data_IF_903547969181
#
_entry.id   IF_903547969181
#
_cell.length_a   1.000
_cell.length_b   1.000
_cell.length_c   1.000
_cell.angle_alpha   90.00
_cell.angle_beta   90.00
_cell.angle_gamma   90.00
#
_symmetry.space_group_name_H-M   'P 1'
#
loop_
_entity.id
_entity.type
_entity.pdbx_description
1 polymer ?
#
# COMPACT_ATOMS: atom_id res chain seq x y z
N UNK A 1 9.24 -19.23 20.51
CA UNK A 1 8.54 -18.05 20.33
C UNK A 1 7.30 -18.58 18.96
N UNK A 2 6.27 -18.54 19.84
CA UNK A 2 5.39 -19.43 18.90
C UNK A 2 4.22 -17.93 18.17
N UNK A 3 5.21 -18.08 17.08
CA UNK A 3 4.70 -17.14 16.17
C UNK A 3 2.75 -17.10 15.58
N UNK A 4 1.93 -15.93 16.32
CA UNK A 4 0.97 -15.92 15.85
C UNK A 4 0.71 -15.06 14.69
N UNK A 5 -0.97 -15.03 13.67
CA UNK A 5 -1.22 -14.33 12.42
C UNK A 5 -0.50 -12.86 12.31
N UNK A 6 -1.40 -12.37 13.47
CA UNK A 6 -1.13 -11.33 13.99
C UNK A 6 0.52 -10.57 13.78
N UNK A 7 1.65 -11.41 14.75
CA UNK A 7 3.20 -11.11 14.43
C UNK A 7 3.68 -11.11 13.14
N UNK A 8 3.02 -12.40 12.12
CA UNK A 8 3.02 -12.28 11.02
C UNK A 8 3.11 -11.21 10.16
N UNK A 9 1.71 -10.53 10.64
CA UNK A 9 0.90 -9.56 9.83
C UNK A 9 1.85 -7.93 10.15
N UNK A 10 2.18 -8.19 11.26
CA UNK A 10 2.96 -6.98 11.70
C UNK A 10 4.33 -6.83 11.29
N UNK A 11 5.23 -8.10 11.08
CA UNK A 11 6.76 -8.40 10.44
C UNK A 11 6.11 -7.75 8.97
N UNK A 12 5.39 -8.35 7.97
CA UNK A 12 5.15 -8.01 6.94
C UNK A 12 4.81 -6.03 6.23
N UNK A 13 4.03 -5.94 7.48
CA UNK A 13 3.85 -4.34 7.31
C UNK A 13 4.83 -3.97 7.86
N UNK A 14 5.38 -3.94 8.78
CA UNK A 14 6.95 -3.41 9.51
C UNK A 14 8.27 -3.53 7.88
N UNK A 15 8.11 -5.06 7.63
CA UNK A 15 8.90 -5.02 5.96
C UNK A 15 8.01 -4.14 4.84
N UNK A 16 7.07 -3.69 4.32
CA UNK A 16 6.58 -3.06 3.76
C UNK A 16 6.92 -1.66 3.69
N UNK A 17 6.90 -1.28 5.03
CA UNK A 17 7.12 -0.07 5.62
C UNK A 17 8.73 0.66 5.00
N UNK A 18 10.15 -0.66 5.96
CA UNK A 18 11.32 -0.46 5.34
C UNK A 18 11.15 -0.12 3.90
N UNK A 19 10.84 -1.12 3.09
CA UNK A 19 10.15 -0.96 1.30
C UNK A 19 10.20 0.19 0.65
N UNK A 20 8.98 0.42 1.42
CA UNK A 20 8.75 1.37 0.76
C UNK A 20 9.27 3.16 1.14
N UNK A 21 10.50 3.17 2.33
CA UNK A 21 11.06 4.08 2.62
C UNK A 21 12.38 4.30 1.96
N UNK A 22 13.08 2.96 1.86
CA UNK A 22 14.07 2.84 0.73
C UNK A 22 13.93 3.02 -0.53
N UNK A 23 12.93 2.44 -1.28
CA UNK A 23 12.51 3.34 -2.32
C UNK A 23 12.19 4.49 -3.06
N UNK A 24 11.58 5.40 -1.45
CA UNK A 24 11.34 6.65 -1.58
C UNK A 24 12.64 7.55 -1.64
N UNK A 25 13.80 7.58 -0.52
CA UNK A 25 14.77 7.91 -0.80
C UNK A 25 15.57 7.19 -1.74
N UNK A 26 15.50 5.89 -2.37
CA UNK A 26 16.27 6.06 -3.34
C UNK A 26 15.44 6.97 -4.80
N UNK A 27 14.50 6.86 -4.99
CA UNK A 27 13.87 7.74 -6.01
C UNK A 27 14.41 9.20 -5.92
N UNK A 28 14.31 9.45 -4.78
CA UNK A 28 14.69 10.52 -4.76
C UNK A 28 16.17 11.00 -5.26
N UNK A 29 17.23 10.43 -5.26
CA UNK A 29 18.65 10.40 -5.54
C UNK A 29 18.40 10.11 -6.83
N UNK A 30 17.89 9.00 -7.20
CA UNK A 30 18.11 8.57 -9.11
C UNK A 30 17.77 9.32 -10.55
N UNK A 31 17.04 10.60 -10.26
CA UNK A 31 16.25 11.31 -11.06
C UNK A 31 14.83 10.35 -11.55
N UNK A 32 14.53 10.95 -13.14
CA UNK A 32 13.06 11.29 -13.12
C UNK A 32 12.35 9.56 -13.90
N UNK A 33 12.82 8.76 -14.67
CA UNK A 33 12.87 7.45 -14.90
C UNK A 33 12.55 6.58 -14.15
N UNK A 34 13.96 6.17 -12.94
CA UNK A 34 13.49 5.71 -11.68
C UNK A 34 12.43 5.97 -10.61
N UNK A 35 12.10 7.18 -10.63
CA UNK A 35 11.01 8.11 -10.13
C UNK A 35 9.64 7.00 -10.42
N UNK A 36 9.08 7.04 -11.41
CA UNK A 36 8.24 6.72 -12.02
C UNK A 36 7.97 4.52 -11.45
N UNK A 37 8.53 3.94 -11.36
CA UNK A 37 8.92 2.84 -10.91
C UNK A 37 8.97 2.76 -9.66
N UNK A 38 9.29 3.50 -8.82
CA UNK A 38 9.77 3.70 -7.34
C UNK A 38 8.14 4.00 -7.15
N UNK A 39 7.39 4.89 -7.22
CA UNK A 39 6.45 5.39 -7.26
C UNK A 39 5.00 3.90 -7.22
N UNK A 40 5.22 3.98 -8.67
CA UNK A 40 4.21 2.06 -8.56
C UNK A 40 4.69 1.27 -7.61
N UNK A 41 5.91 1.20 -7.35
CA UNK A 41 6.15 0.41 -6.59
C UNK A 41 5.64 0.06 -4.61
N UNK A 42 5.73 1.89 -4.49
CA UNK A 42 5.32 2.86 -3.08
C UNK A 42 3.92 2.55 -3.21
N UNK A 43 2.94 2.49 -4.22
CA UNK A 43 1.90 2.36 -4.33
C UNK A 43 1.04 1.10 -4.49
N UNK A 44 2.03 0.35 -4.74
CA UNK A 44 1.68 -1.13 -4.94
C UNK A 44 1.98 -2.07 -3.00
N UNK A 45 2.70 -1.24 -2.43
CA UNK A 45 3.10 -1.55 -0.96
C UNK A 45 2.10 -0.96 -0.04
N UNK A 46 1.85 0.46 -0.43
CA UNK A 46 0.66 1.09 0.47
C UNK A 46 -1.10 0.18 0.48
N UNK A 47 -0.95 -0.26 -0.96
CA UNK A 47 -2.21 -1.22 -1.62
C UNK A 47 -2.40 -2.53 -0.31
N UNK A 48 -1.26 -2.93 -0.31
CA UNK A 48 -0.98 -4.20 0.19
C UNK A 48 -1.17 -3.89 1.73
N UNK A 49 -0.69 -2.76 2.48
CA UNK A 49 -0.85 -2.50 3.89
C UNK A 49 -2.24 -1.93 3.74
N UNK A 50 -2.75 -1.59 3.33
CA UNK A 50 -4.04 -0.95 3.22
C UNK A 50 -4.83 -2.11 3.28
N UNK A 51 -4.85 -3.01 2.50
CA UNK A 51 -5.65 -4.38 2.78
C UNK A 51 -5.45 -5.30 3.79
N UNK A 52 -4.37 -5.52 4.06
CA UNK A 52 -4.00 -6.25 5.48
C UNK A 52 -4.22 -5.27 6.47
N UNK A 53 -3.97 -4.08 7.09
CA UNK A 53 -5.00 -3.14 8.10
C UNK A 53 -6.34 -3.35 8.02
N UNK A 54 -7.08 -3.18 6.64
CA UNK A 54 -8.13 -2.78 6.50
C UNK A 54 -9.24 -4.37 6.83
N UNK A 55 -9.09 -5.49 6.81
CA UNK A 55 -9.20 -6.61 6.84
C UNK A 55 -8.92 -7.34 8.00
N UNK A 56 -8.02 -6.83 8.78
CA UNK A 56 -6.84 -8.10 9.50
C UNK A 56 -6.86 -7.52 10.96
N UNK A 57 -6.59 -5.69 10.87
CA UNK A 57 -6.79 -5.13 12.05
C UNK A 57 -7.69 -4.43 12.61
N UNK A 58 -8.82 -3.81 11.44
CA UNK A 58 -10.11 -3.42 11.19
C UNK A 58 -10.83 -4.38 11.72
N UNK A 59 -11.03 -5.63 11.71
CA UNK A 59 -11.72 -6.59 11.50
C UNK A 59 -13.10 -6.87 10.34
N UNK A 60 -12.47 -6.00 9.30
CA UNK A 60 -13.77 -5.10 8.01
C UNK A 60 -13.94 -6.91 7.59
N UNK A 61 -13.63 -7.73 7.66
CA UNK A 61 -13.25 -9.97 7.46
C UNK A 61 -14.71 -9.89 7.53
N UNK A 62 -15.20 -9.73 9.20
CA UNK A 62 -16.47 -10.01 9.98
C UNK A 62 -17.29 -8.91 10.01
N UNK A 63 -16.99 -7.84 9.52
CA UNK A 63 -18.27 -6.55 9.11
C UNK A 63 -19.25 -6.94 8.53
N UNK A 64 -20.03 -6.24 7.61
CA UNK A 64 -21.22 -6.41 6.56
C UNK A 64 -20.51 -6.02 5.07
N UNK A 65 -20.62 -6.66 4.14
CA UNK A 65 -20.47 -6.94 2.90
C UNK A 65 -20.21 -5.48 2.38
N UNK A 66 -21.34 -4.47 2.92
CA UNK A 66 -21.38 -2.78 2.16
C UNK A 66 -20.13 -2.28 2.73
N UNK A 67 -19.73 -2.61 4.17
CA UNK A 67 -18.57 -2.00 4.98
C UNK A 67 -17.09 -1.93 3.84
N UNK A 68 -17.28 -3.31 4.10
CA UNK A 68 -15.83 -4.09 3.29
C UNK A 68 -15.86 -3.48 1.49
N UNK A 69 -16.07 -3.46 0.93
CA UNK A 69 -16.58 -2.98 -0.31
C UNK A 69 -16.41 -1.76 0.09
N UNK A 70 -16.98 -0.24 1.08
CA UNK A 70 -16.93 0.69 0.83
C UNK A 70 -15.28 0.93 1.19
N UNK A 71 -14.57 0.58 1.94
CA UNK A 71 -13.65 0.76 2.54
C UNK A 71 -12.60 0.44 1.06
N UNK A 72 -12.42 -0.90 0.36
CA UNK A 72 -11.88 -1.69 -0.39
C UNK A 72 -11.73 -0.74 -1.75
N UNK A 73 -13.21 -0.24 -2.04
CA UNK A 73 -13.14 0.55 -3.33
C UNK A 73 -12.67 1.96 -3.09
N UNK A 74 -13.12 2.51 -2.12
CA UNK A 74 -12.36 3.88 -1.72
C UNK A 74 -10.96 3.51 -1.84
N UNK A 75 -10.29 2.22 -0.77
CA UNK A 75 -8.86 2.12 -1.02
C UNK A 75 -7.97 2.52 -2.84
N UNK A 76 -8.94 1.25 -3.46
CA UNK A 76 -8.93 1.14 -5.31
C UNK A 76 -8.93 2.86 -5.69
N UNK A 77 -10.07 3.47 -5.61
CA UNK A 77 -10.44 4.86 -6.10
C UNK A 77 -9.08 5.96 -6.24
N UNK A 78 -8.63 5.54 -4.27
CA UNK A 78 -7.75 6.71 -3.75
C UNK A 78 -6.41 6.55 -4.70
N UNK A 79 -6.01 4.86 -5.12
CA UNK A 79 -4.44 4.78 -5.92
C UNK A 79 -4.44 4.58 -7.08
N UNK A 80 -5.87 4.70 -7.84
CA UNK A 80 -5.88 4.69 -8.98
C UNK A 80 -5.58 6.08 -9.52
N UNK A 81 -6.35 6.99 -8.72
CA UNK A 81 -6.48 8.38 -9.18
C UNK A 81 -4.70 9.41 -8.57
N UNK A 82 -4.04 8.42 -7.78
CA UNK A 82 -2.51 8.83 -7.84
C UNK A 82 -2.08 8.48 -8.70
N UNK A 83 -2.11 7.19 -9.26
CA UNK A 83 -1.04 6.62 -10.43
C UNK A 83 -1.72 6.96 -11.55
N UNK A 84 -3.09 7.68 -11.84
CA UNK A 84 -3.30 8.40 -12.61
C UNK A 84 -2.86 9.81 -13.01
N UNK A 85 -2.85 10.69 -11.84
CA UNK A 85 -2.33 11.95 -11.57
C UNK A 85 -0.53 11.84 -11.79
N UNK A 86 -0.11 10.76 -11.24
CA UNK A 86 1.56 10.57 -10.74
C UNK A 86 2.19 10.23 -12.55
N UNK A 87 1.03 9.25 -13.11
CA UNK A 87 2.10 9.24 -14.70
C UNK A 87 1.16 9.92 -15.60
N UNK A 88 -0.08 10.69 -15.26
CA UNK A 88 -0.21 11.71 -16.67
C UNK A 88 -0.08 12.83 -16.65
N UNK A 89 0.43 13.60 -14.96
CA UNK A 89 0.88 14.92 -15.01
C UNK A 89 2.91 14.68 -16.19
N UNK A 90 3.33 13.37 -15.78
CA UNK A 90 4.76 13.52 -16.04
C UNK A 90 4.84 13.16 -17.80
N UNK A 91 4.32 13.00 -18.29
CA UNK A 91 3.99 12.39 -19.93
C UNK A 91 3.52 13.57 -20.58
#
# INVERSE_FOLDING_TARGET
MRWNKADTIFALLALATLASWWLGEGAAVSGQHLGTVATLAVLALSALKGALIALDYMELRQAPALWRRAVMGWLVVVLGLIVLFSVGLRG
#
